data_IF_554855939357
#
_entry.id   IF_554855939357
#
_cell.length_a   1.000
_cell.length_b   1.000
_cell.length_c   1.000
_cell.angle_alpha   90.00
_cell.angle_beta   90.00
_cell.angle_gamma   90.00
#
_symmetry.space_group_name_H-M   'P 1'
#
loop_
_entity.id
_entity.type
_entity.pdbx_description
1 polymer ?
#
# COMPACT_ATOMS: atom_id res chain seq x y z
N UNK A 1 16.86 40.71 22.76
CA UNK A 1 17.30 39.65 21.83
C UNK A 1 16.75 40.92 20.47
N UNK A 2 17.76 40.50 19.27
CA UNK A 2 18.04 41.00 18.10
C UNK A 2 16.46 40.06 17.17
N UNK A 3 15.89 41.31 16.46
CA UNK A 3 14.40 40.89 15.58
C UNK A 3 15.36 39.60 14.42
N UNK A 4 16.91 39.55 14.35
CA UNK A 4 17.43 38.79 13.58
C UNK A 4 17.81 37.73 13.80
N UNK A 5 17.53 36.99 15.31
CA UNK A 5 18.21 36.03 16.01
C UNK A 5 16.51 35.52 16.14
N UNK A 6 15.73 36.13 16.01
CA UNK A 6 14.34 35.27 16.63
C UNK A 6 13.97 35.03 14.75
N UNK A 7 13.86 35.72 13.68
CA UNK A 7 13.40 35.33 12.62
C UNK A 7 14.51 33.78 12.09
N UNK A 8 15.95 33.67 12.62
CA UNK A 8 16.52 32.53 12.09
C UNK A 8 16.07 31.33 13.11
N UNK A 9 15.56 31.22 14.21
CA UNK A 9 14.84 30.57 15.01
C UNK A 9 13.26 30.15 14.68
N UNK A 10 12.57 30.98 13.66
CA UNK A 10 11.45 30.57 13.48
C UNK A 10 12.02 29.37 12.10
N UNK A 11 13.04 30.24 11.21
CA UNK A 11 13.37 29.56 10.45
C UNK A 11 13.96 27.51 10.82
N UNK A 12 14.58 28.18 11.57
CA UNK A 12 15.53 26.31 12.22
C UNK A 12 14.36 25.68 12.62
N UNK A 13 13.06 26.24 13.57
CA UNK A 13 12.16 25.78 13.92
C UNK A 13 11.17 24.85 12.68
N UNK A 14 10.72 25.71 11.58
CA UNK A 14 10.05 25.05 10.68
C UNK A 14 11.52 24.38 9.86
N UNK A 15 12.59 23.89 9.65
CA UNK A 15 12.92 23.06 8.75
C UNK A 15 13.06 21.63 9.77
N UNK A 16 13.35 21.96 11.41
CA UNK A 16 13.11 20.73 12.52
C UNK A 16 11.74 20.64 12.44
N UNK A 17 10.78 20.98 12.21
CA UNK A 17 9.32 20.63 12.05
C UNK A 17 8.98 19.56 10.47
N UNK A 18 9.96 20.13 9.79
CA UNK A 18 10.00 19.50 8.51
C UNK A 18 10.77 18.12 8.63
N UNK A 19 11.43 17.68 9.36
CA UNK A 19 12.16 16.42 9.91
C UNK A 19 11.82 15.81 10.53
N UNK A 20 10.73 15.67 11.42
CA UNK A 20 10.25 15.27 12.35
C UNK A 20 8.91 14.83 12.25
N UNK A 21 8.21 13.87 11.00
CA UNK A 21 7.78 13.05 10.52
C UNK A 21 8.53 12.22 10.49
N UNK A 22 8.30 11.06 11.63
CA UNK A 22 8.93 10.10 11.86
C UNK A 22 8.72 9.39 10.49
N UNK A 23 10.50 9.42 10.37
CA UNK A 23 10.80 8.18 8.81
C UNK A 23 10.56 6.95 9.73
N UNK A 24 9.46 5.73 9.54
CA UNK A 24 9.29 4.45 9.67
C UNK A 24 10.58 4.30 8.75
N UNK A 25 11.72 3.53 9.83
CA UNK A 25 12.85 2.83 8.86
C UNK A 25 12.82 1.62 7.91
N UNK A 26 12.43 2.47 6.52
CA UNK A 26 12.48 1.06 5.56
C UNK A 26 13.19 0.29 5.13
N UNK A 27 13.04 -0.65 4.61
CA UNK A 27 14.45 -1.71 3.74
C UNK A 27 13.44 -1.81 2.15
N UNK A 28 14.14 -2.33 1.26
CA UNK A 28 13.89 -2.92 0.12
C UNK A 28 13.75 -4.21 0.13
N UNK A 29 12.45 -4.67 -0.03
CA UNK A 29 11.95 -5.92 -0.07
C UNK A 29 12.03 -7.15 -1.53
N UNK A 30 12.68 -7.92 -1.95
CA UNK A 30 12.07 -8.69 -2.94
C UNK A 30 11.31 -9.24 -3.05
N UNK A 31 10.42 -9.01 -3.67
CA UNK A 31 9.05 -10.24 -3.70
C UNK A 31 8.59 -11.42 -4.51
N UNK A 32 9.79 -12.33 -4.34
CA UNK A 32 9.99 -13.17 -5.02
C UNK A 32 10.15 -13.11 -6.57
N UNK A 33 10.56 -12.37 -6.88
CA UNK A 33 11.55 -11.57 -8.16
C UNK A 33 10.51 -11.05 -9.01
N UNK A 34 9.09 -10.94 -8.26
CA UNK A 34 8.04 -10.21 -8.88
C UNK A 34 8.30 -8.51 -9.38
N UNK A 35 8.53 -8.27 -8.12
CA UNK A 35 8.98 -6.49 -7.66
C UNK A 35 9.00 -7.07 -6.36
N UNK A 36 9.82 -5.61 -6.35
CA UNK A 36 11.32 -4.85 -5.22
C UNK A 36 9.59 -3.82 -4.56
N UNK A 37 9.57 -3.73 -3.22
CA UNK A 37 8.82 -3.09 -2.42
C UNK A 37 10.03 -2.20 -1.52
N UNK A 38 9.87 -1.14 -0.64
CA UNK A 38 9.88 -0.44 0.36
C UNK A 38 8.80 -0.69 1.61
N UNK A 39 9.65 -1.51 2.49
CA UNK A 39 8.21 -2.31 3.48
C UNK A 39 9.61 -1.96 5.13
N UNK A 40 8.92 -1.86 6.00
CA UNK A 40 9.78 -1.36 7.70
C UNK A 40 10.77 -2.50 7.50
N UNK A 41 11.52 -1.93 8.17
CA UNK A 41 12.70 -2.69 7.65
C UNK A 41 13.61 -3.88 9.07
N UNK A 42 12.73 -4.27 10.60
CA UNK A 42 12.56 -4.97 10.96
C UNK A 42 11.75 -6.30 10.67
N UNK A 43 11.26 -6.14 9.26
CA UNK A 43 9.57 -6.97 9.50
C UNK A 43 10.10 -8.19 8.25
N UNK A 44 9.76 -9.43 8.34
CA UNK A 44 10.19 -10.71 7.23
C UNK A 44 8.50 -10.81 6.52
N UNK A 45 8.67 -10.98 5.35
CA UNK A 45 7.53 -11.39 4.56
C UNK A 45 7.20 -12.24 4.18
N UNK A 46 6.23 -13.55 4.66
CA UNK A 46 6.03 -14.73 4.02
C UNK A 46 4.90 -14.55 2.66
N UNK A 47 4.63 -15.58 2.28
CA UNK A 47 3.74 -15.81 1.08
C UNK A 47 2.97 -16.99 1.70
N UNK A 48 1.59 -16.17 1.54
CA UNK A 48 0.88 -16.69 2.24
C UNK A 48 -0.55 -17.50 1.01
N UNK A 49 -1.43 -18.34 1.50
CA UNK A 49 -2.56 -18.99 1.08
C UNK A 49 -3.51 -18.30 0.49
N UNK A 50 -3.84 -18.09 -1.03
CA UNK A 50 -5.00 -17.04 -1.70
C UNK A 50 -5.75 -17.70 -2.05
N UNK A 51 -7.16 -16.79 -1.33
CA UNK A 51 -8.44 -17.59 -1.98
C UNK A 51 -8.96 -16.81 -2.84
N UNK A 52 -7.99 -15.78 -3.76
CA UNK A 52 -8.20 -14.48 -4.63
C UNK A 52 -7.27 -15.26 -6.06
N UNK A 53 -8.54 -15.76 -7.28
CA UNK A 53 -8.12 -16.44 -8.16
C UNK A 53 -7.03 -14.99 -8.94
N UNK A 54 -5.61 -16.23 -8.65
CA UNK A 54 -4.12 -15.47 -9.61
C UNK A 54 -3.82 -14.64 -9.14
N UNK A 55 -3.61 -14.12 -8.07
CA UNK A 55 -3.10 -13.36 -6.83
C UNK A 55 -2.27 -14.05 -6.01
N UNK A 56 -0.64 -13.39 -6.26
CA UNK A 56 0.12 -14.17 -5.06
C UNK A 56 0.08 -13.39 -4.28
N UNK A 57 -0.32 -13.96 -3.14
CA UNK A 57 -0.50 -13.11 -1.67
C UNK A 57 0.54 -12.89 -0.64
N UNK A 58 1.50 -11.78 0.15
CA UNK A 58 2.36 -12.20 0.87
C UNK A 58 1.55 -11.38 2.32
N UNK A 59 2.22 -11.83 3.22
CA UNK A 59 1.94 -11.19 4.72
C UNK A 59 2.43 -10.58 5.49
N UNK A 60 2.64 -9.93 6.21
CA UNK A 60 3.35 -9.20 7.47
C UNK A 60 2.58 -9.51 9.05
N UNK A 61 3.29 -10.04 9.64
CA UNK A 61 3.00 -10.16 10.86
C UNK A 61 1.37 -10.45 11.18
N UNK A 62 0.58 -11.54 10.67
CA UNK A 62 -0.15 -12.57 11.10
C UNK A 62 -0.28 -13.44 12.38
N UNK A 63 -0.31 -12.51 13.38
CA UNK A 63 -1.38 -13.56 14.22
C UNK A 63 -2.60 -13.82 13.65
N UNK A 64 -2.86 -14.87 13.57
CA UNK A 64 -4.35 -15.39 13.24
C UNK A 64 -5.03 -15.29 14.18
N UNK A 65 -6.04 -14.08 14.02
CA UNK A 65 -7.06 -14.03 15.27
C UNK A 65 -7.23 -12.35 15.79
N UNK A 66 -5.95 -12.01 15.58
CA UNK A 66 -6.58 -10.74 16.26
C UNK A 66 -6.79 -9.14 14.56
N UNK A 67 -7.83 -8.73 14.87
CA UNK A 67 -8.17 -7.28 13.70
C UNK A 67 -6.47 -6.85 12.80
N UNK A 68 -6.94 -6.87 11.73
CA UNK A 68 -5.82 -6.10 10.74
C UNK A 68 -5.82 -4.95 12.11
N UNK A 69 -4.36 -4.78 12.47
CA UNK A 69 -3.63 -4.06 12.85
C UNK A 69 -2.29 -3.75 12.71
N UNK A 70 -1.76 -2.75 12.30
CA UNK A 70 -0.16 -2.77 12.08
C UNK A 70 0.46 -3.82 10.84
N UNK A 71 -0.69 -4.52 10.30
CA UNK A 71 -0.55 -5.71 9.27
C UNK A 71 -0.10 -5.13 8.02
N UNK A 72 0.66 -5.39 7.18
CA UNK A 72 0.46 -5.39 5.37
C UNK A 72 0.49 -6.61 4.91
N UNK A 73 -0.58 -5.84 3.82
CA UNK A 73 -0.66 -7.55 3.45
C UNK A 73 -0.44 -7.09 1.83
N UNK A 74 0.09 -8.01 1.03
CA UNK A 74 0.34 -7.53 -0.53
C UNK A 74 0.19 -8.31 -1.55
N UNK A 75 -1.20 -8.04 -1.96
CA UNK A 75 -1.54 -8.98 -3.50
C UNK A 75 -0.50 -8.61 -4.91
N UNK A 76 0.03 -9.48 -5.41
CA UNK A 76 0.35 -9.26 -6.94
C UNK A 76 -0.43 -9.60 -7.86
N UNK A 77 -0.54 -9.34 -9.09
CA UNK A 77 -1.61 -9.82 -9.76
C UNK A 77 -0.84 -9.33 -11.53
N UNK A 78 -0.72 -10.39 -12.36
CA UNK A 78 -0.45 -10.29 -13.67
C UNK A 78 -1.37 -10.47 -15.11
N UNK A 79 -1.31 -9.94 -16.10
CA UNK A 79 -2.66 -10.09 -16.90
C UNK A 79 -2.58 -10.89 -18.02
N UNK A 80 -2.12 -12.10 -17.22
CA UNK A 80 -2.55 -13.80 -17.91
C UNK A 80 -3.56 -13.91 -16.95
N UNK A 81 -3.88 -12.97 -15.89
CA UNK A 81 -5.60 -13.70 -15.30
C UNK A 81 -6.63 -12.98 -15.93
N UNK A 82 -6.27 -12.07 -16.80
CA UNK A 82 -7.44 -11.13 -17.07
C UNK A 82 -8.43 -12.00 -18.07
N UNK A 83 -9.82 -12.22 -17.87
CA UNK A 83 -10.82 -12.44 -18.91
C UNK A 83 -10.43 -11.87 -20.17
N UNK A 84 -10.68 -12.79 -21.34
CA UNK A 84 -10.42 -12.07 -23.23
C UNK A 84 -11.96 -10.80 -23.07
N UNK A 85 -12.66 -10.81 -21.80
CA UNK A 85 -14.04 -9.83 -21.78
C UNK A 85 -13.59 -8.42 -21.47
N UNK A 86 -12.52 -8.49 -20.74
CA UNK A 86 -12.17 -7.23 -19.98
C UNK A 86 -10.87 -6.47 -20.59
N UNK A 87 -11.04 -5.02 -20.26
CA UNK A 87 -10.07 -4.07 -20.82
C UNK A 87 -8.68 -4.43 -20.64
N UNK A 88 -8.50 -4.23 -19.31
CA UNK A 88 -7.27 -3.93 -18.53
C UNK A 88 -7.09 -4.74 -17.40
N UNK A 89 -6.31 -4.88 -16.86
CA UNK A 89 -6.00 -5.73 -15.41
C UNK A 89 -6.37 -5.12 -14.33
N UNK A 90 -6.19 -4.14 -14.24
CA UNK A 90 -6.53 -2.74 -13.09
C UNK A 90 -8.11 -2.87 -12.79
N UNK A 91 -8.55 -2.82 -13.62
CA UNK A 91 -10.36 -2.77 -13.97
C UNK A 91 -10.63 -4.01 -13.55
N UNK A 92 -9.94 -5.53 -13.91
CA UNK A 92 -10.22 -6.43 -13.95
C UNK A 92 -10.37 -7.26 -12.07
N UNK A 93 -8.56 -6.62 -11.81
CA UNK A 93 -8.78 -6.69 -10.25
C UNK A 93 -9.46 -6.12 -9.24
N UNK A 94 -10.09 -4.83 -9.42
CA UNK A 94 -10.66 -4.29 -8.53
C UNK A 94 -12.85 -4.78 -8.55
N UNK A 95 -12.42 -5.77 -10.03
CA UNK A 95 -14.15 -6.04 -10.26
C UNK A 95 -13.73 -7.80 -9.05
N UNK A 96 -12.74 -8.25 -9.05
CA UNK A 96 -12.40 -9.02 -9.08
C UNK A 96 -12.58 -9.42 -7.05
N UNK A 97 -11.80 -7.98 -6.70
CA UNK A 97 -12.20 -7.49 -5.47
C UNK A 97 -13.04 -6.87 -4.43
N UNK A 98 -13.69 -6.24 -5.59
CA UNK A 98 -15.06 -5.90 -5.80
C UNK A 98 -16.15 -7.17 -5.19
N UNK A 99 -16.02 -7.81 -5.79
CA UNK A 99 -16.86 -9.57 -5.87
C UNK A 99 -16.35 -10.19 -4.45
N UNK A 100 -15.42 -10.39 -4.03
CA UNK A 100 -14.92 -11.46 -3.60
C UNK A 100 -13.86 -11.38 -2.05
N UNK A 101 -14.52 -9.51 -2.10
CA UNK A 101 -13.95 -8.84 -0.77
C UNK A 101 -13.84 -7.84 0.04
N UNK A 102 -13.46 -7.68 0.59
CA UNK A 102 -14.62 -6.64 2.05
C UNK A 102 -14.30 -5.40 1.36
N UNK A 103 -13.22 -4.65 0.64
CA UNK A 103 -12.61 -3.91 -0.53
C UNK A 103 -13.96 -2.98 -1.28
N UNK A 104 -13.83 -2.29 -1.03
CA UNK A 104 -15.12 -2.00 -2.04
C UNK A 104 -14.86 -0.10 -1.98
N UNK A 105 -15.87 0.30 -3.45
CA UNK A 105 -16.10 2.09 -3.37
C UNK A 105 -14.21 2.38 -4.28
N UNK A 106 -14.18 1.64 -5.05
CA UNK A 106 -12.90 2.94 -5.42
C UNK A 106 -13.11 3.81 -5.83
N UNK A 107 -12.33 5.02 -5.22
CA UNK A 107 -11.77 6.13 -4.75
C UNK A 107 -10.50 6.46 -5.59
N UNK A 108 -9.98 8.16 -6.20
CA UNK A 108 -8.57 8.59 -6.58
C UNK A 108 -8.25 9.58 -5.62
N UNK A 109 -7.23 8.86 -4.73
CA UNK A 109 -6.70 9.93 -4.15
C UNK A 109 -4.97 9.69 -4.37
N UNK A 110 -4.68 11.43 -4.29
CA UNK A 110 -3.39 11.39 -4.77
C UNK A 110 -2.61 10.96 -5.55
N UNK A 111 -3.43 10.52 -7.01
CA UNK A 111 -3.14 9.64 -8.26
C UNK A 111 -2.99 8.32 -7.48
N UNK A 112 -3.97 7.55 -6.72
CA UNK A 112 -3.50 6.46 -6.56
C UNK A 112 -4.95 5.85 -6.71
N UNK A 113 -5.64 4.87 -6.73
CA UNK A 113 -6.84 4.04 -6.80
C UNK A 113 -6.92 3.83 -5.18
N UNK A 114 -7.62 3.89 -4.30
CA UNK A 114 -7.92 3.78 -3.05
C UNK A 114 -9.53 2.95 -3.05
N UNK A 115 -9.44 1.64 -2.19
CA UNK A 115 -10.21 0.67 -2.10
C UNK A 115 -10.80 0.77 -0.15
N UNK A 116 -11.89 0.79 -0.29
CA UNK A 116 -12.02 0.80 1.08
C UNK A 116 -12.42 -0.47 1.94
N UNK A 117 -12.17 -0.41 2.91
CA UNK A 117 -12.89 -1.75 3.79
C UNK A 117 -14.40 -1.83 4.10
N UNK A 118 -15.18 -2.28 3.92
CA UNK A 118 -16.60 -1.50 3.86
C UNK A 118 -17.21 -2.28 5.67
N UNK A 119 -16.23 -3.74 5.90
CA UNK A 119 -16.46 -4.14 7.54
C UNK A 119 -16.10 -3.48 8.63
N UNK A 120 -14.99 -2.33 8.14
CA UNK A 120 -14.73 -1.48 9.48
C UNK A 120 -14.92 0.33 8.78
N UNK A 121 -15.82 -0.08 9.30
CA UNK A 121 -16.78 1.36 9.22
C UNK A 121 -16.22 2.61 9.99
N UNK A 122 -15.25 3.44 9.03
CA UNK A 122 -14.56 4.31 10.02
C UNK A 122 -13.37 4.48 10.62
N UNK A 123 -12.70 3.42 11.21
CA UNK A 123 -11.41 3.68 11.64
C UNK A 123 -10.42 2.18 11.04
N UNK A 124 -9.53 2.44 9.81
CA UNK A 124 -8.65 1.65 9.28
C UNK A 124 -9.05 0.75 8.23
N UNK A 125 -8.27 0.23 7.20
CA UNK A 125 -8.49 -1.07 6.45
C UNK A 125 -8.33 -0.27 5.10
N UNK A 126 -7.07 0.01 4.55
CA UNK A 126 -7.30 0.43 3.07
C UNK A 126 -6.34 -0.53 1.97
N UNK A 127 -7.33 -0.39 0.50
CA UNK A 127 -6.04 -1.27 0.25
C UNK A 127 -5.80 0.31 -1.13
N UNK A 128 -4.11 -0.23 -1.28
CA UNK A 128 -3.95 0.67 -2.38
C UNK A 128 -3.90 -0.29 -3.43
N UNK A 129 -4.07 0.60 -5.10
CA UNK A 129 -3.76 -0.33 -6.43
C UNK A 129 -2.60 0.31 -6.62
N UNK A 130 -1.50 -0.22 -7.18
CA UNK A 130 -0.28 0.39 -7.92
C UNK A 130 -0.37 -0.53 -9.26
N UNK A 131 -0.17 0.12 -10.24
CA UNK A 131 0.40 -0.62 -11.68
C UNK A 131 1.44 -0.02 -12.33
N UNK A 132 2.04 -0.94 -13.11
CA UNK A 132 2.67 -0.22 -13.95
C UNK A 132 2.91 0.39 -15.36
N UNK A 133 3.59 0.84 -16.06
CA UNK A 133 3.52 2.14 -16.50
C UNK A 133 2.86 1.03 -18.24
N UNK A 134 2.39 -0.52 -18.27
CA UNK A 134 2.14 -0.85 -19.56
C UNK A 134 0.51 -1.45 -18.76
N UNK A 135 0.53 -1.44 -17.78
CA UNK A 135 -1.08 -1.86 -17.23
C UNK A 135 -1.14 -3.64 -17.05
N UNK A 136 0.59 -4.20 -17.02
CA UNK A 136 0.30 -5.57 -17.09
C UNK A 136 0.18 -6.47 -15.95
N UNK A 137 0.80 -5.16 -14.66
CA UNK A 137 0.84 -6.04 -13.69
C UNK A 137 0.44 -5.19 -12.41
N UNK A 138 0.18 -5.56 -11.53
CA UNK A 138 -0.39 -4.72 -10.41
C UNK A 138 -0.67 -5.51 -9.08
N UNK A 139 -0.10 -4.33 -8.39
CA UNK A 139 0.32 -4.70 -6.62
C UNK A 139 -1.07 -4.07 -5.86
N UNK A 140 -1.58 -4.75 -5.24
CA UNK A 140 -2.78 -4.42 -3.91
C UNK A 140 -2.12 -4.30 -2.93
N UNK A 141 -1.56 -2.96 -1.63
CA UNK A 141 -1.00 -3.26 -0.73
C UNK A 141 -2.39 -2.80 0.54
N UNK A 142 -2.20 -3.20 0.86
CA UNK A 142 -3.26 -3.42 2.46
C UNK A 142 -2.87 -2.93 4.02
N UNK A 143 -3.16 -2.42 4.71
CA UNK A 143 -3.19 -1.74 5.39
C UNK A 143 -4.22 -0.79 6.41
N UNK A 144 -3.97 0.06 7.40
CA UNK A 144 -4.48 0.76 8.27
C UNK A 144 -4.54 2.20 8.31
N UNK A 145 -3.04 2.45 7.99
CA UNK A 145 -2.69 3.79 7.81
C UNK A 145 -2.39 4.15 6.29
N UNK A 146 -3.38 5.24 5.83
CA UNK A 146 -3.09 5.79 4.22
C UNK A 146 -1.83 6.44 3.48
N UNK A 147 -1.65 7.04 4.67
CA UNK A 147 -0.16 7.67 4.14
C UNK A 147 0.84 6.72 4.16
N UNK A 148 0.80 5.42 4.96
CA UNK A 148 1.97 4.72 5.20
C UNK A 148 1.90 3.97 3.60
N UNK A 149 0.89 3.66 3.40
CA UNK A 149 0.25 2.69 2.36
C UNK A 149 0.98 3.81 0.77
N UNK A 150 0.32 4.91 1.04
CA UNK A 150 0.96 5.89 -0.20
C UNK A 150 2.51 5.97 -0.16
N UNK A 151 3.23 5.97 0.55
CA UNK A 151 4.79 5.75 0.76
C UNK A 151 5.26 4.35 -0.03
N UNK A 152 4.59 3.44 0.86
CA UNK A 152 5.02 1.61 0.10
C UNK A 152 4.90 1.46 -1.33
N UNK A 153 3.58 1.93 -2.01
CA UNK A 153 2.84 2.20 -3.38
C UNK A 153 3.92 3.12 -4.14
N UNK A 154 4.72 3.89 -3.51
CA UNK A 154 4.96 4.64 -4.08
C UNK A 154 6.14 4.42 -4.29
N UNK A 155 6.94 3.10 -3.75
CA UNK A 155 8.14 2.60 -4.05
C UNK A 155 8.56 1.39 -4.29
N UNK A 156 6.97 0.70 -5.13
CA UNK A 156 6.97 -0.31 -5.76
C UNK A 156 7.74 0.15 -7.29
N UNK A 157 9.02 -1.11 -7.43
CA UNK A 157 9.66 -1.45 -8.61
C UNK A 157 9.46 -2.62 -9.11
N UNK A 158 8.83 -2.68 -10.60
CA UNK A 158 8.28 -3.78 -11.23
C UNK A 158 9.35 -4.27 -12.08
#
# INVERSE_FOLDING_TARGET
MSKKIFAILIVVMAFVSLASVFAVETTTHDFDGLFNMSVPSDEEFVTLDSNITGASVFGYNFNYGDPIGDNIIVYYFNESIVDDNDTNITEYVINILDENSTFKHPSVEDGFTVLYNQMVQHDGGYMLIASNDNETEVVGIVGDNLDDLKTYANSIEF
#
